data_IF_755342674504
#
_entry.id   IF_755342674504
#
_cell.length_a   1.000
_cell.length_b   1.000
_cell.length_c   1.000
_cell.angle_alpha   90.00
_cell.angle_beta   90.00
_cell.angle_gamma   90.00
#
_symmetry.space_group_name_H-M   'P 1'
#
loop_
_entity.id
_entity.type
_entity.pdbx_description
1 polymer ?
#
# COMPACT_ATOMS: atom_id res chain seq x y z
N UNK A 1 1.27 18.54 -22.34
CA UNK A 1 1.73 17.55 -21.63
C UNK A 1 2.99 17.38 -21.10
N UNK A 2 3.42 18.12 -20.39
CA UNK A 2 5.31 17.96 -20.31
C UNK A 2 5.84 16.41 -20.02
N UNK A 3 6.57 15.96 -21.08
CA UNK A 3 7.52 15.28 -21.19
C UNK A 3 8.03 14.99 -19.66
N UNK A 4 7.72 14.07 -18.56
CA UNK A 4 8.79 13.98 -17.30
C UNK A 4 10.01 13.37 -17.85
N UNK A 5 11.24 13.42 -17.51
CA UNK A 5 12.14 13.10 -17.77
C UNK A 5 11.87 11.46 -17.56
N UNK A 6 12.47 10.39 -18.61
CA UNK A 6 12.54 9.03 -18.20
C UNK A 6 12.95 8.81 -16.21
N UNK A 7 12.25 8.12 -15.61
CA UNK A 7 12.96 7.95 -14.14
C UNK A 7 14.49 7.06 -14.27
N UNK A 8 15.54 7.53 -14.13
CA UNK A 8 16.62 6.16 -14.16
C UNK A 8 16.71 5.27 -13.48
N UNK A 9 17.35 4.42 -13.69
CA UNK A 9 17.19 3.06 -13.18
C UNK A 9 17.65 2.91 -11.28
N UNK A 10 18.14 4.07 -11.20
CA UNK A 10 18.22 3.85 -9.47
C UNK A 10 16.39 4.16 -8.53
N UNK A 11 15.78 5.05 -9.58
CA UNK A 11 14.59 6.04 -9.25
C UNK A 11 13.35 4.65 -9.76
N UNK A 12 13.59 4.14 -10.67
CA UNK A 12 12.83 2.79 -10.67
C UNK A 12 13.49 1.68 -9.53
N UNK A 13 14.25 1.88 -9.34
CA UNK A 13 14.40 0.84 -8.08
C UNK A 13 14.14 1.31 -6.72
N UNK A 14 14.58 2.38 -6.49
CA UNK A 14 13.82 3.17 -5.87
C UNK A 14 12.19 3.12 -5.45
N UNK A 15 11.63 3.26 -6.59
CA UNK A 15 9.57 3.14 -6.07
C UNK A 15 9.60 1.72 -5.74
N UNK A 16 10.13 0.74 -6.42
CA UNK A 16 9.92 -0.45 -6.35
C UNK A 16 10.49 -1.04 -4.91
N UNK A 17 11.51 -0.67 -4.60
CA UNK A 17 11.48 -0.87 -3.19
C UNK A 17 11.13 -0.33 -2.39
N UNK A 18 10.59 1.24 -2.27
CA UNK A 18 9.32 1.36 -1.70
C UNK A 18 8.06 1.07 -1.25
N UNK A 19 8.20 0.20 -2.79
CA UNK A 19 6.57 -0.97 -2.78
C UNK A 19 6.75 -2.68 -2.17
N UNK A 20 7.98 -2.65 -2.43
CA UNK A 20 7.79 -4.30 -2.15
C UNK A 20 8.89 -4.42 -0.54
N UNK A 21 10.10 -3.64 -0.05
CA UNK A 21 10.12 -3.42 1.58
C UNK A 21 8.91 -3.40 2.43
N UNK A 22 7.95 -4.62 2.38
CA UNK A 22 6.95 -4.57 3.42
C UNK A 22 7.63 -5.61 4.24
N UNK A 23 7.14 -5.56 5.90
CA UNK A 23 7.70 -6.63 7.10
C UNK A 23 7.25 -5.75 8.07
N UNK A 24 8.23 -5.83 9.09
CA UNK A 24 7.73 -5.62 10.43
C UNK A 24 7.60 -4.27 10.75
N UNK A 25 8.45 -3.53 10.57
CA UNK A 25 8.30 -2.07 10.62
C UNK A 25 7.25 -1.23 9.12
N UNK A 26 6.92 -1.91 8.47
CA UNK A 26 6.04 -1.42 7.31
C UNK A 26 4.89 -3.03 6.74
N UNK A 27 4.17 -2.56 7.52
CA UNK A 27 3.29 -3.78 6.90
C UNK A 27 2.74 -3.67 5.33
N UNK A 28 2.48 -2.62 4.86
CA UNK A 28 2.01 -2.30 3.71
C UNK A 28 2.78 -1.47 3.29
N UNK A 29 2.58 -1.39 1.57
CA UNK A 29 3.51 -0.57 0.77
C UNK A 29 2.58 -0.21 -0.51
N UNK A 30 2.40 0.72 -1.15
CA UNK A 30 1.61 0.94 -2.14
C UNK A 30 2.22 1.60 -3.32
N UNK A 31 2.04 1.38 -4.72
CA UNK A 31 2.44 2.39 -5.72
C UNK A 31 1.32 2.44 -6.92
N UNK A 32 0.63 3.55 -7.20
CA UNK A 32 -0.40 3.94 -8.59
C UNK A 32 -0.11 2.67 -9.43
N UNK A 33 -0.86 3.28 -9.91
CA UNK A 33 -1.02 1.71 -11.57
C UNK A 33 0.22 2.57 -12.50
N UNK A 34 0.05 3.49 -12.67
CA UNK A 34 0.80 4.41 -13.60
C UNK A 34 2.04 5.37 -13.03
N UNK A 35 2.07 4.78 -11.90
CA UNK A 35 3.64 5.15 -11.44
C UNK A 35 4.48 3.40 -12.24
N UNK A 36 3.66 2.31 -11.88
CA UNK A 36 4.22 0.85 -12.16
C UNK A 36 4.49 0.99 -13.80
N UNK A 37 3.56 1.36 -14.54
CA UNK A 37 3.65 0.95 -16.25
C UNK A 37 4.51 2.38 -16.63
N UNK A 38 4.35 3.62 -16.71
CA UNK A 38 5.37 4.50 -16.89
C UNK A 38 6.44 4.66 -16.05
N UNK A 39 6.89 4.32 -15.38
CA UNK A 39 7.61 5.06 -14.08
C UNK A 39 8.76 3.75 -14.15
N UNK A 40 7.93 2.40 -13.43
CA UNK A 40 8.80 1.54 -13.28
C UNK A 40 9.03 0.50 -14.54
N UNK A 41 8.11 0.91 -15.43
CA UNK A 41 8.17 -0.02 -16.79
C UNK A 41 8.02 -1.26 -16.56
N UNK A 42 6.93 -1.80 -15.49
CA UNK A 42 6.69 -3.07 -15.21
C UNK A 42 5.04 -3.16 -15.50
N UNK A 43 4.05 -4.23 -15.91
CA UNK A 43 3.04 -4.77 -15.23
C UNK A 43 2.80 -4.41 -13.76
N UNK A 44 1.40 -4.51 -13.55
CA UNK A 44 1.00 -4.47 -11.86
C UNK A 44 1.03 -5.92 -11.71
N UNK A 45 0.65 -6.97 -12.60
CA UNK A 45 0.79 -8.45 -12.43
C UNK A 45 1.76 -8.73 -12.07
N UNK A 46 3.20 -8.69 -13.33
CA UNK A 46 4.42 -8.69 -13.01
C UNK A 46 5.00 -8.88 -11.85
N UNK A 47 4.79 -7.27 -11.12
CA UNK A 47 5.37 -6.76 -9.61
C UNK A 47 3.89 -7.51 -8.92
N UNK A 48 2.87 -8.10 -8.83
CA UNK A 48 2.10 -8.80 -8.13
C UNK A 48 2.77 -10.18 -7.72
N UNK A 49 2.96 -10.45 -8.86
CA UNK A 49 3.91 -12.29 -8.85
C UNK A 49 4.87 -12.24 -8.09
N UNK A 50 5.75 -11.01 -8.77
CA UNK A 50 7.25 -10.93 -7.99
C UNK A 50 6.92 -10.86 -6.10
N UNK A 51 6.55 -10.18 -5.49
CA UNK A 51 5.49 -10.07 -4.57
C UNK A 51 4.92 -11.53 -3.99
N UNK A 52 3.95 -11.80 -4.62
CA UNK A 52 4.04 -13.46 -4.51
C UNK A 52 4.90 -14.30 -4.24
N UNK A 53 5.57 -14.31 -4.75
CA UNK A 53 6.81 -15.32 -4.92
C UNK A 53 7.73 -15.13 -3.49
N UNK A 54 7.37 -14.34 -2.82
CA UNK A 54 8.15 -13.85 -1.53
C UNK A 54 7.28 -14.16 -0.29
N UNK A 55 6.17 -14.68 -0.72
CA UNK A 55 5.19 -15.07 0.77
C UNK A 55 4.32 -14.05 1.14
N UNK A 56 4.24 -12.87 0.23
CA UNK A 56 3.63 -11.60 0.64
C UNK A 56 1.92 -11.28 0.08
N UNK A 57 1.10 -11.36 0.25
CA UNK A 57 -0.07 -10.50 -0.35
C UNK A 57 -0.14 -9.39 -1.15
N UNK A 58 -0.73 -9.54 -1.99
CA UNK A 58 -1.36 -8.32 -2.91
C UNK A 58 -2.70 -7.81 -3.47
N UNK A 59 -2.92 -6.49 -4.13
CA UNK A 59 -4.17 -6.25 -3.99
C UNK A 59 -3.99 -4.75 -4.68
N UNK A 60 -5.29 -5.22 -5.69
CA UNK A 60 -5.00 -3.95 -6.99
C UNK A 60 -6.32 -3.92 -7.09
N UNK A 61 -6.26 -2.01 -7.23
CA UNK A 61 -7.56 -1.25 -7.51
C UNK A 61 -7.68 -0.35 -8.17
N UNK A 62 -8.51 -0.40 -8.99
CA UNK A 62 -8.66 0.30 -10.42
C UNK A 62 -9.29 1.64 -10.09
N UNK A 63 -9.13 2.53 -10.88
CA UNK A 63 -9.57 4.02 -10.81
C UNK A 63 -10.92 4.17 -10.03
N UNK A 64 -12.16 3.33 -10.25
CA UNK A 64 -13.08 3.36 -10.04
C UNK A 64 -13.69 2.46 -8.46
N UNK A 65 -12.26 1.64 -7.79
CA UNK A 65 -12.05 1.22 -6.69
C UNK A 65 -11.12 1.97 -6.04
N UNK A 66 -10.72 2.91 -5.85
CA UNK A 66 -9.34 3.36 -5.39
C UNK A 66 -9.82 4.78 -5.31
N UNK A 67 -8.91 5.87 -4.28
CA UNK A 67 -9.04 7.24 -3.97
C UNK A 67 -8.18 7.89 -4.98
N UNK A 68 -7.06 6.44 -5.08
CA UNK A 68 -5.56 7.36 -6.25
C UNK A 68 -6.48 6.89 -7.60
N UNK A 69 -6.41 8.13 -8.83
CA UNK A 69 -6.85 8.52 -9.65
C UNK A 69 -6.50 7.06 -11.01
N UNK A 70 -5.25 6.48 -10.97
CA UNK A 70 -5.18 5.80 -12.14
C UNK A 70 -5.55 4.22 -11.08
N UNK A 71 -5.64 4.14 -10.04
CA UNK A 71 -5.87 2.80 -8.94
C UNK A 71 -4.47 2.60 -8.51
N UNK A 72 -4.45 2.31 -7.38
CA UNK A 72 -3.09 1.73 -7.05
C UNK A 72 -3.06 -0.25 -7.44
N UNK A 73 -1.48 -0.66 -6.85
CA UNK A 73 -1.44 -2.52 -6.31
C UNK A 73 -0.74 -1.83 -5.24
N UNK A 74 -1.46 -2.00 -4.26
CA UNK A 74 -1.21 -2.89 -2.70
C UNK A 74 -0.22 -3.81 -2.66
N UNK A 75 0.61 -3.90 -1.93
CA UNK A 75 1.81 -5.19 -1.31
C UNK A 75 1.71 -5.35 0.19
N UNK A 76 1.52 -6.05 0.84
CA UNK A 76 1.73 -6.47 2.11
C UNK A 76 1.67 -8.09 2.78
N UNK A 77 2.38 -7.77 4.06
CA UNK A 77 2.92 -8.89 4.78
C UNK A 77 1.41 -9.19 5.26
N UNK A 78 0.87 -10.29 4.86
CA UNK A 78 -0.71 -10.87 5.72
C UNK A 78 -0.68 -10.86 7.18
N UNK A 79 0.35 -11.52 8.07
CA UNK A 79 0.84 -12.42 8.94
C UNK A 79 1.17 -10.79 10.16
N UNK A 80 2.19 -10.14 9.70
CA UNK A 80 2.72 -8.72 10.33
C UNK A 80 1.32 -7.85 10.55
N UNK A 81 0.61 -7.80 9.37
CA UNK A 81 -0.71 -7.02 9.40
C UNK A 81 -1.24 -7.55 10.06
N UNK A 82 -2.08 -8.42 10.52
CA UNK A 82 -2.46 -8.95 11.67
C UNK A 82 -2.02 -8.84 12.85
N UNK A 83 -0.99 -8.98 13.10
CA UNK A 83 -0.73 -8.82 14.85
C UNK A 83 -0.35 -7.39 14.86
N UNK A 84 -0.16 -6.48 13.70
CA UNK A 84 0.06 -5.39 14.21
C UNK A 84 -1.75 -4.54 14.45
N UNK A 85 -2.97 -4.95 14.06
CA UNK A 85 -4.27 -4.69 13.85
C UNK A 85 -4.88 -5.43 14.74
N UNK A 86 -4.30 -6.67 15.46
CA UNK A 86 -4.86 -6.89 16.62
C UNK A 86 -4.41 -6.31 18.08
N UNK A 87 -2.54 -6.19 18.03
CA UNK A 87 -2.29 -4.85 19.08
C UNK A 87 -3.05 -3.82 18.98
N UNK A 88 -4.01 -2.97 17.80
CA UNK A 88 -4.30 -1.98 17.38
C UNK A 88 -6.05 -2.40 17.82
N UNK A 89 -6.04 -3.40 18.23
CA UNK A 89 -7.77 -3.71 18.66
C UNK A 89 -8.95 -2.57 18.79
N UNK A 90 -8.47 -1.50 19.89
CA UNK A 90 -9.14 -0.71 20.30
C UNK A 90 -9.35 0.23 19.11
N UNK A 91 -7.84 0.86 18.50
CA UNK A 91 -8.04 1.70 17.58
C UNK A 91 -8.63 1.41 16.32
N UNK A 92 -8.77 0.31 16.22
CA UNK A 92 -9.65 -0.16 14.84
C UNK A 92 -11.27 -0.45 15.15
N UNK A 93 -11.76 -0.51 16.48
CA UNK A 93 -12.71 -0.79 16.78
C UNK A 93 -13.25 0.89 17.16
N UNK A 94 -12.51 1.45 17.48
CA UNK A 94 -12.97 3.34 17.88
C UNK A 94 -12.93 4.09 16.56
N UNK A 95 -12.25 3.59 15.42
CA UNK A 95 -12.26 4.40 14.35
C UNK A 95 -13.12 3.50 13.22
N UNK A 96 -13.66 2.47 13.38
CA UNK A 96 -14.57 1.60 12.62
C UNK A 96 -13.75 0.77 11.65
N UNK A 97 -13.21 0.69 11.97
CA UNK A 97 -11.77 -0.37 10.39
C UNK A 97 -12.46 -1.33 10.82
N UNK A 98 -11.56 -2.35 9.55
CA UNK A 98 -11.47 -4.14 9.33
C UNK A 98 -10.69 -4.26 10.54
N UNK A 99 -10.28 -5.50 10.89
CA UNK A 99 -9.77 -6.03 11.74
C UNK A 99 -8.94 -7.46 10.39
N UNK A 100 -9.70 -7.46 9.81
CA UNK A 100 -9.26 -8.49 8.69
C UNK A 100 -8.02 -7.73 7.86
N UNK A 101 -6.68 -8.20 7.56
CA UNK A 101 -5.90 -7.51 6.84
C UNK A 101 -6.22 -7.67 5.06
N UNK A 102 -7.06 -8.37 4.59
CA UNK A 102 -7.54 -7.88 3.28
C UNK A 102 -8.42 -6.69 3.27
N UNK A 103 -9.86 -6.63 4.35
CA UNK A 103 -10.41 -5.88 4.41
C UNK A 103 -9.73 -4.65 4.50
N UNK A 104 -9.05 -4.70 5.74
CA UNK A 104 -8.43 -3.08 5.89
C UNK A 104 -7.55 -2.73 4.74
N UNK A 105 -6.80 -3.22 4.04
CA UNK A 105 -6.08 -3.27 2.97
C UNK A 105 -7.10 -2.42 1.95
N UNK A 106 -8.52 -3.02 1.93
CA UNK A 106 -9.79 -2.63 0.64
C UNK A 106 -10.47 -1.54 1.24
N UNK A 107 -10.21 -1.29 2.60
CA UNK A 107 -11.13 -0.03 2.73
C UNK A 107 -10.43 0.81 2.79
N UNK A 108 -8.83 0.88 3.33
CA UNK A 108 -8.10 2.18 2.74
C UNK A 108 -7.38 2.90 1.78
N UNK A 109 -7.75 1.47 0.48
CA UNK A 109 -7.36 2.00 -0.76
C UNK A 109 -8.93 2.55 -1.17
N UNK A 110 -10.15 2.65 -0.72
CA UNK A 110 -11.26 3.15 -0.98
C UNK A 110 -11.38 4.57 -0.37
N UNK A 111 -10.63 4.83 1.09
CA UNK A 111 -11.34 5.98 1.61
C UNK A 111 -9.86 7.17 1.81
N UNK A 112 -10.69 8.06 1.70
CA UNK A 112 -9.47 9.36 2.29
C UNK A 112 -9.70 9.56 3.92
N UNK A 113 -8.28 9.14 4.37
CA UNK A 113 -8.21 9.82 5.73
C UNK A 113 -7.63 11.30 5.68
N UNK A 114 -8.14 12.19 6.43
CA UNK A 114 -7.06 13.36 6.83
C UNK A 114 -6.85 13.07 8.29
N UNK A 115 -5.32 13.94 8.31
CA UNK A 115 -4.11 13.54 9.55
C UNK A 115 -4.83 13.70 10.75
N UNK A 116 -6.28 14.66 10.89
CA UNK A 116 -7.27 14.62 12.09
C UNK A 116 -7.87 13.62 12.41
N UNK A 117 -8.25 12.58 11.41
CA UNK A 117 -8.92 11.76 11.40
C UNK A 117 -8.54 10.20 12.75
N UNK A 118 -8.84 9.56 13.69
CA UNK A 118 -8.59 9.12 14.58
C UNK A 118 -7.86 7.46 14.10
N UNK A 119 -7.91 7.15 13.33
CA UNK A 119 -7.33 6.33 12.53
C UNK A 119 -5.96 6.51 11.76
N UNK A 120 -5.68 7.46 11.45
CA UNK A 120 -4.58 8.47 10.96
C UNK A 120 -2.96 8.04 11.47
N UNK A 121 -2.88 7.69 12.90
CA UNK A 121 -1.42 7.16 13.19
C UNK A 121 -1.84 5.48 13.34
N UNK A 122 -2.73 4.77 13.49
CA UNK A 122 -2.46 3.52 12.88
C UNK A 122 -2.29 3.05 11.43
N UNK A 123 -2.80 4.08 10.70
CA UNK A 123 -3.09 4.12 8.96
C UNK A 123 -1.23 4.65 8.89
N UNK A 124 -0.84 5.71 9.47
CA UNK A 124 1.06 6.00 9.41
C UNK A 124 2.02 4.89 9.40
N UNK A 125 1.51 4.18 10.88
CA UNK A 125 2.27 3.09 11.07
C UNK A 125 2.39 1.63 10.47
N UNK A 126 1.22 1.43 9.51
CA UNK A 126 1.10 0.91 8.79
C UNK A 126 1.65 0.70 7.28
N UNK A 127 2.13 2.21 6.67
CA UNK A 127 2.57 2.47 6.20
C UNK A 127 4.58 2.92 6.67
N UNK A 128 4.95 2.45 7.51
CA UNK A 128 5.99 2.38 8.33
C UNK A 128 6.83 3.88 8.18
N UNK A 129 5.28 4.87 8.71
CA UNK A 129 5.74 6.34 9.04
C UNK A 129 5.82 6.53 10.61
N UNK A 130 7.01 7.13 10.73
CA UNK A 130 6.99 7.35 12.46
C UNK A 130 5.66 8.96 13.10
N UNK A 131 5.15 8.24 13.73
CA UNK A 131 4.22 9.65 14.12
C UNK A 131 4.86 10.15 15.12
#
# INVERSE_FOLDING_TARGET
>A
MARHPEPSETERKALLRGLTEVGPTKPVGYLPLYTIEEFVQLTPEAVAAAAAARGLATAQFGPAACCIKSGALYVYDREVLADLLEESADAIAAAGLPSDPDRFVAHIATVWFDMAHPAYPLIARVFGEST
#
